data_IF_132805063307
#
_entry.id   IF_132805063307
#
_cell.length_a   1.000
_cell.length_b   1.000
_cell.length_c   1.000
_cell.angle_alpha   90.00
_cell.angle_beta   90.00
_cell.angle_gamma   90.00
#
_symmetry.space_group_name_H-M   'P 1'
#
loop_
_entity.id
_entity.type
_entity.pdbx_description
1 polymer ?
#
# COMPACT_ATOMS: atom_id res chain seq x y z
N UNK A 1 16.57 -14.60 -8.59
CA UNK A 1 16.02 -14.80 -8.29
C UNK A 1 16.38 -16.27 -8.88
N UNK A 2 16.80 -17.39 -7.81
CA UNK A 2 16.35 -18.76 -8.27
C UNK A 2 14.97 -19.30 -8.30
N UNK A 3 14.97 -20.42 -9.06
CA UNK A 3 13.26 -21.03 -9.05
C UNK A 3 12.72 -21.68 -7.67
N UNK A 4 13.64 -21.81 -6.87
CA UNK A 4 13.72 -22.31 -5.12
C UNK A 4 12.68 -21.39 -4.96
N UNK A 5 13.18 -19.97 -4.32
CA UNK A 5 11.84 -19.08 -3.98
C UNK A 5 11.44 -18.75 -4.77
N UNK A 6 11.67 -18.31 -6.40
CA UNK A 6 10.21 -18.19 -7.08
C UNK A 6 8.71 -18.47 -6.67
N UNK A 7 8.89 -20.28 -6.53
CA UNK A 7 8.29 -21.08 -6.08
C UNK A 7 7.24 -20.63 -4.72
N UNK A 8 8.31 -20.67 -3.98
CA UNK A 8 7.80 -19.57 -3.04
C UNK A 8 7.09 -18.95 -2.86
N UNK A 9 7.35 -17.62 -3.31
CA UNK A 9 6.99 -16.42 -3.91
C UNK A 9 5.65 -16.67 -4.50
N UNK A 10 5.54 -17.82 -5.38
CA UNK A 10 4.12 -17.75 -6.21
C UNK A 10 3.22 -18.65 -5.30
N UNK A 11 3.75 -19.38 -4.38
CA UNK A 11 2.30 -20.25 -3.62
C UNK A 11 1.79 -19.13 -2.21
N UNK A 12 2.93 -17.82 -1.90
CA UNK A 12 2.87 -17.28 -1.03
C UNK A 12 1.72 -16.19 -1.95
N UNK A 13 1.95 -16.00 -2.92
CA UNK A 13 0.88 -14.99 -3.66
C UNK A 13 -0.37 -15.53 -3.85
N UNK A 14 -0.40 -17.11 -4.51
CA UNK A 14 -2.02 -18.09 -4.41
C UNK A 14 -2.48 -17.84 -3.51
N UNK A 15 -1.88 -17.66 -2.38
CA UNK A 15 -2.33 -17.48 -0.53
C UNK A 15 -3.18 -15.96 0.12
N UNK A 16 -2.99 -15.18 -1.26
CA UNK A 16 -3.42 -13.64 -1.11
C UNK A 16 -5.10 -13.99 -0.59
N UNK A 17 -5.42 -13.26 0.28
CA UNK A 17 -7.05 -13.02 0.38
C UNK A 17 -7.53 -11.67 0.17
N UNK A 18 -8.27 -11.39 -0.49
CA UNK A 18 -8.92 -9.91 -0.87
C UNK A 18 -10.20 -9.46 0.40
N UNK A 19 -9.86 -8.71 0.62
CA UNK A 19 -11.22 -7.50 1.77
C UNK A 19 -11.67 -6.40 0.88
N UNK A 20 -12.87 -5.98 0.44
CA UNK A 20 -13.07 -5.10 -0.59
C UNK A 20 -14.06 -4.42 -0.14
N UNK A 21 -14.12 -3.27 0.28
CA UNK A 21 -15.38 -2.42 0.42
C UNK A 21 -15.74 -2.07 2.24
N UNK A 22 -16.43 -3.34 2.61
CA UNK A 22 -16.62 -3.79 4.39
C UNK A 22 -16.92 -5.06 4.80
N UNK A 23 -16.80 -4.86 6.05
CA UNK A 23 -17.28 -6.41 6.47
C UNK A 23 -18.33 -6.82 6.45
N UNK A 24 -18.31 -8.26 6.03
CA UNK A 24 -20.04 -8.92 6.75
C UNK A 24 -20.29 -9.18 7.95
N UNK A 25 -19.42 -8.86 9.17
CA UNK A 25 -19.84 -8.77 10.40
C UNK A 25 -19.41 -7.75 11.27
N UNK A 26 -20.51 -7.06 12.09
CA UNK A 26 -20.44 -5.63 12.73
C UNK A 26 -20.52 -5.42 13.79
N UNK A 27 -19.31 -5.10 14.44
CA UNK A 27 -19.10 -4.57 15.89
C UNK A 27 -20.43 -4.47 16.69
N UNK A 28 -20.82 -5.29 18.02
CA UNK A 28 -21.45 -5.37 18.39
C UNK A 28 -21.16 -3.94 19.73
N UNK A 29 -21.91 -3.20 19.77
CA UNK A 29 -21.73 -2.18 20.99
C UNK A 29 -23.14 -1.71 21.90
N UNK A 30 -23.81 -3.22 21.88
CA UNK A 30 -25.19 -3.14 23.36
C UNK A 30 -24.95 -2.69 24.22
N UNK A 31 -23.71 -3.05 24.55
CA UNK A 31 -23.16 -2.89 26.11
C UNK A 31 -22.58 -1.19 26.62
N UNK A 32 -22.11 -0.53 25.34
CA UNK A 32 -21.96 0.88 25.40
C UNK A 32 -22.23 1.89 25.91
N UNK A 33 -22.83 2.12 26.69
CA UNK A 33 -23.85 3.17 27.38
C UNK A 33 -23.36 4.70 27.30
N UNK A 34 -24.08 5.24 26.62
CA UNK A 34 -23.80 6.66 26.02
C UNK A 34 -24.53 7.74 26.46
N UNK A 35 -24.28 8.53 27.24
CA UNK A 35 -25.00 9.55 28.27
C UNK A 35 -24.78 10.93 27.19
N UNK A 36 -25.56 11.98 26.90
CA UNK A 36 -25.24 12.61 25.95
C UNK A 36 -24.52 14.25 26.91
N UNK A 37 -25.11 14.38 28.14
CA UNK A 37 -24.63 15.08 29.18
C UNK A 37 -23.12 14.81 29.50
N UNK A 38 -22.37 13.44 29.57
CA UNK A 38 -21.17 13.03 30.12
C UNK A 38 -20.09 12.73 29.04
N UNK A 39 -19.95 13.66 28.18
CA UNK A 39 -18.28 13.44 27.45
C UNK A 39 -17.68 12.67 27.56
N UNK A 40 -17.26 13.01 28.80
CA UNK A 40 -15.63 12.26 29.08
C UNK A 40 -15.86 10.45 29.89
N UNK A 41 -17.17 10.34 30.27
CA UNK A 41 -17.61 9.31 30.69
C UNK A 41 -18.00 8.62 29.37
N UNK A 42 -18.02 9.28 28.32
CA UNK A 42 -18.83 8.26 27.05
C UNK A 42 -17.56 7.92 26.33
N UNK A 43 -16.08 8.76 26.54
CA UNK A 43 -15.14 8.17 25.71
C UNK A 43 -14.01 7.69 27.17
N UNK A 44 -14.63 7.05 28.08
CA UNK A 44 -14.11 6.26 28.98
C UNK A 44 -14.72 4.84 28.83
N UNK A 45 -15.75 5.11 28.56
CA UNK A 45 -17.06 3.64 28.48
C UNK A 45 -16.25 3.13 27.28
N UNK A 46 -15.89 4.20 26.04
CA UNK A 46 -15.77 3.60 24.97
C UNK A 46 -14.36 2.65 24.91
N UNK A 47 -13.94 3.32 25.33
CA UNK A 47 -12.19 2.58 25.11
C UNK A 47 -12.11 1.84 26.35
N UNK A 48 -12.71 1.40 27.63
CA UNK A 48 -13.04 0.32 28.25
C UNK A 48 -13.57 -0.72 27.66
N UNK A 49 -14.61 -0.29 26.60
CA UNK A 49 -14.90 -1.58 25.89
C UNK A 49 -14.64 -2.01 24.73
N UNK A 50 -13.61 -1.24 24.16
CA UNK A 50 -12.34 -1.67 23.19
C UNK A 50 -11.57 -2.60 23.70
N UNK A 51 -10.86 -2.29 25.02
CA UNK A 51 -9.79 -2.87 25.84
C UNK A 51 -10.34 -4.54 26.09
N UNK A 52 -12.12 -4.52 26.74
CA UNK A 52 -12.37 -5.66 27.17
C UNK A 52 -12.28 -6.52 25.77
N UNK A 53 -13.01 -6.01 24.75
CA UNK A 53 -12.86 -6.71 23.17
C UNK A 53 -11.89 -7.41 22.58
N UNK A 54 -10.81 -6.66 22.86
CA UNK A 54 -9.32 -6.87 22.57
C UNK A 54 -8.92 -7.92 23.78
N UNK A 55 -9.06 -7.90 24.98
CA UNK A 55 -8.67 -8.82 25.49
C UNK A 55 -9.11 -10.52 25.90
N UNK A 56 -10.68 -9.99 25.29
CA UNK A 56 -11.68 -11.19 25.29
C UNK A 56 -10.65 -11.74 23.77
N UNK A 57 -10.05 -11.31 23.49
CA UNK A 57 -9.52 -12.20 22.28
C UNK A 57 -8.38 -13.29 22.37
N UNK A 58 -7.87 -13.29 23.95
CA UNK A 58 -6.62 -13.78 24.03
C UNK A 58 -7.07 -15.53 24.29
N UNK A 59 -6.54 -15.85 23.77
CA UNK A 59 -6.66 -17.63 24.03
C UNK A 59 -7.77 -18.25 23.00
N UNK A 60 -8.17 -17.68 22.29
CA UNK A 60 -9.54 -18.13 21.19
C UNK A 60 -8.47 -17.80 20.12
N UNK A 61 -9.06 -19.07 18.91
CA UNK A 61 -8.61 -18.94 17.54
C UNK A 61 -8.11 -17.45 17.28
N UNK A 62 -7.80 -17.05 15.93
CA UNK A 62 -7.48 -15.72 14.97
C UNK A 62 -8.77 -15.76 14.05
N UNK A 63 -9.43 -14.71 14.55
CA UNK A 63 -10.76 -13.91 13.65
C UNK A 63 -10.07 -13.96 12.11
N UNK A 64 -10.21 -14.62 11.32
CA UNK A 64 -9.80 -14.46 10.14
C UNK A 64 -10.60 -13.34 9.28
N UNK A 65 -12.31 -12.54 9.76
CA UNK A 65 -12.36 -11.73 9.24
C UNK A 65 -12.99 -10.47 9.59
N UNK A 66 -12.13 -10.03 10.78
CA UNK A 66 -12.11 -9.04 11.48
C UNK A 66 -10.99 -7.81 10.16
N UNK A 67 -11.66 -6.60 10.62
CA UNK A 67 -10.67 -5.47 9.81
C UNK A 67 -10.09 -4.54 10.89
N UNK A 68 -9.19 -4.52 10.34
CA UNK A 68 -8.47 -3.12 11.08
C UNK A 68 -8.73 -1.96 10.61
N UNK A 69 -9.58 -1.49 9.86
CA UNK A 69 -9.78 -0.04 9.44
C UNK A 69 -11.59 -0.03 9.10
N UNK A 70 -12.05 0.91 9.45
CA UNK A 70 -13.74 0.98 8.94
C UNK A 70 -14.10 1.22 7.51
N UNK A 71 -15.01 1.39 6.94
CA UNK A 71 -15.20 1.55 5.20
C UNK A 71 -15.27 2.98 5.32
N UNK A 72 -15.41 3.89 6.32
CA UNK A 72 -15.18 5.45 5.87
C UNK A 72 -13.87 5.45 5.37
N UNK A 73 -12.65 4.72 6.22
CA UNK A 73 -11.29 5.40 6.09
C UNK A 73 -10.81 5.37 4.47
N UNK A 74 -10.16 6.29 4.25
CA UNK A 74 -9.48 6.76 3.13
C UNK A 74 -8.31 6.33 3.10
N UNK A 75 -8.42 4.83 2.98
CA UNK A 75 -6.27 4.08 2.93
C UNK A 75 -7.02 2.90 2.48
N UNK A 76 -5.72 2.08 2.63
CA UNK A 76 -5.22 0.89 2.80
C UNK A 76 -4.62 -0.11 3.45
N UNK A 77 -4.34 -1.56 3.38
CA UNK A 77 -3.63 -2.15 4.15
C UNK A 77 -3.43 -3.66 3.39
N UNK A 78 -2.17 -4.30 3.75
CA UNK A 78 -1.52 -5.30 4.07
C UNK A 78 -1.09 -5.74 5.66
N UNK A 79 -1.63 -7.60 5.59
CA UNK A 79 -1.59 -7.69 6.82
C UNK A 79 -0.40 -8.99 6.37
N UNK A 80 0.68 -8.77 7.22
CA UNK A 80 1.97 -10.35 7.19
C UNK A 80 0.71 -11.43 7.78
N UNK A 81 0.08 -11.43 9.09
CA UNK A 81 -0.06 -12.48 9.95
C UNK A 81 -1.09 -13.07 8.95
N UNK A 82 -1.64 -12.62 8.05
CA UNK A 82 -3.16 -12.91 7.60
C UNK A 82 -2.99 -13.50 6.02
N UNK A 83 -1.64 -12.71 5.59
CA UNK A 83 -1.61 -13.05 4.34
C UNK A 83 -2.50 -12.47 3.50
N UNK A 84 -3.32 -11.21 3.99
CA UNK A 84 -4.53 -10.22 2.92
C UNK A 84 -4.28 -8.60 2.58
N UNK A 85 -5.05 -8.23 1.70
CA UNK A 85 -5.02 -7.02 1.76
C UNK A 85 -6.44 -6.52 1.43
N UNK A 86 -5.95 -5.43 1.99
CA UNK A 86 -7.68 -4.91 2.22
C UNK A 86 -8.14 -3.46 1.85
N UNK A 87 -8.75 -3.43 1.18
CA UNK A 87 -9.25 -2.00 0.57
C UNK A 87 -10.84 -1.65 0.93
N UNK A 88 -10.45 -0.59 1.98
CA UNK A 88 -12.53 0.67 2.81
C UNK A 88 -13.17 1.01 1.17
N UNK A 89 -14.02 0.83 1.80
CA UNK A 89 -15.28 1.43 0.67
C UNK A 89 -14.97 2.98 -0.06
N UNK A 90 -14.20 3.87 1.08
CA UNK A 90 -13.92 5.48 0.92
C UNK A 90 -12.86 5.23 -0.02
N UNK A 91 -11.53 4.23 -0.04
CA UNK A 91 -10.84 4.65 -1.09
C UNK A 91 -11.07 4.37 -2.51
N UNK A 92 -12.20 3.42 -2.81
CA UNK A 92 -12.98 3.47 -4.09
C UNK A 92 -13.66 4.32 -4.65
N UNK A 93 -13.26 5.52 -4.55
CA UNK A 93 -13.81 6.90 -5.27
C UNK A 93 -12.72 7.39 -5.96
N UNK A 94 -13.01 8.73 -6.65
CA UNK A 94 -11.90 9.14 -7.37
C UNK A 94 -11.10 9.76 -6.50
N UNK A 95 -10.02 10.31 -6.77
CA UNK A 95 -8.82 10.35 -8.03
C UNK A 95 -8.59 8.66 -8.42
N UNK A 96 -8.81 7.68 -6.97
CA UNK A 96 -8.37 6.31 -7.20
C UNK A 96 -9.02 5.54 -8.07
N UNK A 97 -10.32 5.74 -8.27
CA UNK A 97 -11.45 4.41 -8.97
C UNK A 97 -13.14 5.04 -8.79
N UNK A 98 -13.02 5.07 -10.46
CA UNK A 98 -14.48 5.37 -10.28
C UNK A 98 -15.13 4.79 -12.07
N UNK A 99 -16.09 3.45 -11.25
CA UNK A 99 -16.32 3.11 -13.06
C UNK A 99 -16.69 3.26 -14.28
N UNK A 100 -16.62 4.75 -14.03
CA UNK A 100 -17.14 5.09 -15.78
C UNK A 100 -15.76 6.20 -16.27
N UNK A 101 -14.77 5.90 -15.19
CA UNK A 101 -12.91 6.11 -15.96
C UNK A 101 -12.90 5.58 -17.13
N UNK A 102 -11.97 6.34 -17.90
CA UNK A 102 -10.81 5.62 -18.64
C UNK A 102 -10.04 4.46 -17.83
N UNK A 103 -9.60 3.29 -18.45
CA UNK A 103 -9.06 2.27 -17.62
C UNK A 103 -7.24 2.83 -17.18
N UNK A 104 -6.66 3.04 -17.89
CA UNK A 104 -5.65 3.87 -17.82
C UNK A 104 -5.83 4.70 -16.75
N UNK A 105 -6.71 5.89 -16.10
CA UNK A 105 -6.60 6.46 -14.60
C UNK A 105 -6.96 5.34 -13.68
N UNK A 106 -8.15 4.47 -14.02
CA UNK A 106 -8.26 3.55 -12.77
C UNK A 106 -7.03 2.81 -12.48
N UNK A 107 -6.28 2.18 -13.78
CA UNK A 107 -5.22 1.14 -13.69
C UNK A 107 -3.88 2.25 -12.47
N UNK A 108 -3.80 3.39 -13.07
CA UNK A 108 -2.82 4.19 -12.30
C UNK A 108 -3.05 4.20 -10.97
N UNK A 109 -4.28 5.07 -10.93
CA UNK A 109 -5.25 5.06 -9.50
C UNK A 109 -4.87 4.08 -8.73
N UNK A 110 -6.14 3.03 -8.40
CA UNK A 110 -6.53 2.14 -7.17
C UNK A 110 -5.97 1.31 -7.74
N UNK A 111 -5.31 0.53 -9.44
CA UNK A 111 -4.65 -0.96 -9.99
C UNK A 111 -2.91 -0.15 -9.17
N UNK A 112 -2.47 1.07 -8.48
CA UNK A 112 -1.12 1.08 -8.19
C UNK A 112 -1.25 0.71 -7.10
N UNK A 113 -2.34 1.16 -6.08
CA UNK A 113 -2.58 1.23 -5.22
C UNK A 113 -2.29 -0.54 -4.58
N UNK A 114 -3.42 -1.26 -5.13
CA UNK A 114 -3.49 -2.36 -5.12
C UNK A 114 -2.11 -3.28 -5.26
N UNK A 115 -1.54 -3.08 -6.46
CA UNK A 115 -0.14 -3.30 -6.32
C UNK A 115 0.91 -2.96 -5.32
N UNK A 116 1.02 -1.89 -4.86
CA UNK A 116 1.39 -1.38 -3.92
C UNK A 116 1.41 -2.11 -2.28
N UNK A 117 -0.10 -2.22 -1.69
CA UNK A 117 -0.42 -3.95 -0.86
C UNK A 117 0.12 -5.09 -1.10
N UNK A 118 -0.16 -5.75 -2.48
CA UNK A 118 0.50 -7.16 -2.87
C UNK A 118 2.17 -6.57 -2.60
N UNK A 119 2.67 -5.40 -3.01
CA UNK A 119 4.22 -5.40 -2.62
C UNK A 119 4.69 -5.43 -1.62
N UNK A 120 4.16 -5.05 -0.66
CA UNK A 120 3.96 -5.35 1.02
C UNK A 120 4.06 -6.92 1.38
N UNK A 121 3.60 -7.91 0.47
CA UNK A 121 3.86 -9.17 0.90
C UNK A 121 5.20 -9.36 0.71
N UNK A 122 6.27 -8.53 0.07
CA UNK A 122 7.39 -9.15 -0.82
C UNK A 122 8.48 -8.48 -0.27
N UNK A 123 7.98 -7.13 0.50
CA UNK A 123 9.07 -6.02 0.73
C UNK A 123 10.22 -6.52 2.26
N UNK A 124 11.08 -5.69 2.61
CA UNK A 124 12.16 -5.74 3.43
C UNK A 124 11.46 -6.30 4.69
N UNK A 125 10.06 -6.39 5.03
CA UNK A 125 9.34 -6.94 6.27
C UNK A 125 8.48 -8.00 5.85
N UNK A 126 7.84 -8.21 4.91
CA UNK A 126 6.59 -9.07 4.61
C UNK A 126 7.59 -10.25 4.01
N UNK A 127 8.31 -9.91 3.16
CA UNK A 127 9.17 -11.38 2.81
C UNK A 127 9.66 -12.49 3.66
N UNK A 128 9.70 -11.94 4.98
CA UNK A 128 10.06 -12.56 6.38
C UNK A 128 8.88 -13.67 6.07
N UNK A 129 7.43 -13.63 6.29
CA UNK A 129 6.73 -14.58 6.47
C UNK A 129 6.10 -15.14 5.15
N UNK A 130 6.23 -16.49 5.58
CA UNK A 130 5.04 -17.20 4.03
C UNK A 130 3.91 -16.85 3.89
N UNK A 131 3.04 -17.44 3.14
CA UNK A 131 1.87 -17.30 2.84
C UNK A 131 0.58 -17.94 3.73
N UNK A 132 0.65 -18.60 4.92
CA UNK A 132 0.50 -18.94 6.28
C UNK A 132 0.13 -17.91 6.97
N UNK A 133 1.06 -16.54 6.76
CA UNK A 133 1.48 -15.68 7.69
C UNK A 133 1.79 -16.10 8.82
N UNK A 134 3.03 -17.30 8.92
CA UNK A 134 4.27 -17.29 9.75
C UNK A 134 5.33 -16.97 9.25
N UNK A 135 6.18 -16.07 10.46
CA UNK A 135 7.79 -15.80 10.26
C UNK A 135 8.65 -17.35 10.13
N UNK A 136 9.02 -17.14 8.54
CA UNK A 136 9.87 -18.49 8.43
C UNK A 136 11.08 -17.67 7.17
N UNK A 137 11.86 -18.46 7.56
CA UNK A 137 12.48 -18.16 6.20
C UNK A 137 12.49 -18.93 4.95
N UNK A 138 11.86 -18.66 4.01
CA UNK A 138 11.80 -19.04 2.84
C UNK A 138 12.66 -18.97 1.12
N UNK A 139 13.61 -17.92 1.60
CA UNK A 139 14.79 -17.58 1.02
C UNK A 139 15.71 -18.37 0.83
N UNK A 140 16.81 -19.07 -0.75
CA UNK A 140 17.74 -18.91 -0.48
C UNK A 140 18.61 -17.59 -0.01
N UNK A 141 20.09 -18.50 0.37
CA UNK A 141 21.11 -17.20 0.74
C UNK A 141 22.02 -16.68 -0.60
N UNK A 142 21.45 -16.69 -1.52
CA UNK A 142 22.03 -15.86 -2.36
C UNK A 142 20.49 -15.30 -3.30
N UNK A 143 19.40 -15.75 -3.08
CA UNK A 143 18.70 -14.53 -3.42
C UNK A 143 18.27 -13.47 -2.34
N UNK A 144 18.25 -13.98 -1.15
CA UNK A 144 18.02 -13.13 0.06
C UNK A 144 19.60 -11.90 -0.15
N UNK A 145 20.63 -12.26 -0.63
CA UNK A 145 21.67 -11.86 -0.75
C UNK A 145 21.05 -10.38 -1.95
N UNK A 146 21.13 -10.96 -2.79
CA UNK A 146 20.37 -10.42 -4.34
C UNK A 146 19.28 -9.00 -4.31
N UNK A 147 18.73 -9.37 -3.27
CA UNK A 147 17.68 -8.59 -2.47
C UNK A 147 17.91 -7.96 -1.81
N UNK A 148 18.91 -8.06 -1.04
CA UNK A 148 19.67 -6.91 -0.01
C UNK A 148 20.27 -5.69 -0.70
N UNK A 149 20.99 -6.89 -2.11
CA UNK A 149 21.95 -5.66 -2.65
C UNK A 149 20.80 -4.87 -3.60
N UNK A 150 19.75 -5.18 -3.59
CA UNK A 150 18.46 -3.98 -4.78
C UNK A 150 18.07 -3.14 -4.05
N UNK A 151 17.47 -3.78 -2.71
CA UNK A 151 17.00 -2.35 -2.29
C UNK A 151 17.62 -1.72 -1.37
N UNK A 152 19.33 -1.94 -1.12
CA UNK A 152 20.41 -1.19 -0.91
C UNK A 152 20.26 0.32 -2.10
N UNK A 153 20.17 0.00 -2.84
CA UNK A 153 20.09 0.72 -4.04
C UNK A 153 18.82 1.78 -3.82
N UNK A 154 18.26 1.35 -3.57
CA UNK A 154 16.81 2.07 -3.00
C UNK A 154 16.91 3.14 -2.04
N UNK A 155 17.35 2.37 -1.11
CA UNK A 155 17.78 2.97 0.19
C UNK A 155 18.62 4.36 -0.18
N UNK A 156 19.88 4.01 -1.30
CA UNK A 156 20.86 5.31 -1.13
C UNK A 156 19.84 6.01 -2.04
N UNK A 157 18.70 5.58 -3.46
CA UNK A 157 18.17 6.58 -4.04
C UNK A 157 17.56 7.54 -2.97
N UNK A 158 16.71 7.45 -2.03
CA UNK A 158 15.78 8.04 -1.59
C UNK A 158 16.59 8.89 -0.33
N UNK A 159 17.77 8.42 0.20
CA UNK A 159 18.66 9.16 1.42
C UNK A 159 19.37 9.80 0.56
N UNK A 160 19.49 10.89 -1.08
CA UNK A 160 19.54 11.53 -1.73
C UNK A 160 18.68 12.43 -1.63
N UNK A 161 17.11 12.53 -1.38
CA UNK A 161 15.91 13.10 -1.24
C UNK A 161 15.83 14.07 -0.07
N UNK A 162 15.49 15.51 -0.53
CA UNK A 162 15.41 16.20 0.72
C UNK A 162 13.80 16.89 0.52
N UNK A 163 12.91 17.14 1.04
CA UNK A 163 11.84 17.44 0.84
C UNK A 163 11.50 18.77 0.89
N UNK A 164 10.91 19.39 -0.41
CA UNK A 164 10.79 20.97 -0.64
C UNK A 164 10.50 21.75 0.60
N UNK A 165 9.34 21.28 1.68
CA UNK A 165 9.09 22.04 2.48
C UNK A 165 10.25 21.93 3.55
N UNK A 166 11.05 21.17 3.42
CA UNK A 166 12.11 21.04 4.47
C UNK A 166 13.35 20.58 3.64
N UNK A 167 14.56 21.63 3.09
CA UNK A 167 15.33 20.96 2.06
C UNK A 167 16.61 21.24 2.59
N UNK A 168 16.64 21.08 3.74
CA UNK A 168 17.70 21.25 5.22
C UNK A 168 18.04 19.68 5.75
N UNK A 169 16.59 18.94 5.56
CA UNK A 169 15.81 17.61 6.17
C UNK A 169 16.67 16.50 4.66
N UNK A 170 17.04 14.72 5.12
CA UNK A 170 17.08 14.07 4.50
C UNK A 170 16.19 13.47 4.40
N UNK A 171 15.39 12.54 3.24
CA UNK A 171 14.71 11.77 3.98
C UNK A 171 15.49 10.25 4.00
N UNK A 172 14.98 9.44 5.10
CA UNK A 172 15.37 7.99 5.71
C UNK A 172 15.48 6.98 4.82
N UNK A 173 15.99 6.39 3.59
CA UNK A 173 16.00 5.70 2.71
C UNK A 173 15.08 4.30 3.23
N UNK A 174 16.52 4.30 4.47
CA UNK A 174 16.64 2.76 5.23
C UNK A 174 14.58 2.84 6.38
N UNK A 175 14.38 4.08 6.31
CA UNK A 175 13.00 3.86 7.38
C UNK A 175 11.56 3.59 6.04
N UNK A 176 11.82 4.30 5.05
CA UNK A 176 10.73 3.95 4.12
C UNK A 176 10.86 3.27 2.87
N UNK A 177 12.08 2.08 3.44
CA UNK A 177 12.30 0.92 2.39
C UNK A 177 11.31 0.35 1.90
N UNK A 178 10.08 -0.45 2.89
CA UNK A 178 8.88 -0.74 2.72
C UNK A 178 8.29 -0.50 1.97
N UNK A 179 7.58 0.96 2.18
CA UNK A 179 7.07 1.87 1.33
C UNK A 179 7.32 2.23 -0.15
N UNK A 180 8.84 2.42 -0.10
CA UNK A 180 9.54 2.83 -1.44
C UNK A 180 9.32 1.26 -2.56
N UNK A 181 9.49 -0.20 -2.24
CA UNK A 181 9.22 -0.99 -2.61
C UNK A 181 7.79 -1.49 -3.09
N UNK A 182 6.94 -0.99 -2.05
CA UNK A 182 5.21 -1.09 -2.07
C UNK A 182 5.18 -0.33 -3.85
N UNK A 183 5.72 1.23 -3.92
CA UNK A 183 5.42 1.98 -4.97
C UNK A 183 5.95 1.65 -5.70
N UNK A 184 7.21 1.12 -5.61
CA UNK A 184 7.94 0.77 -7.21
C UNK A 184 7.25 -0.48 -7.46
N UNK A 185 7.05 -1.92 -6.73
CA UNK A 185 6.43 -2.86 -7.08
C UNK A 185 5.20 -2.41 -7.85
N UNK A 186 3.90 -2.08 -7.36
CA UNK A 186 2.50 -1.43 -7.11
C UNK A 186 2.28 -0.91 -8.28
N UNK A 187 3.50 -0.03 -9.15
CA UNK A 187 3.05 0.91 -10.18
C UNK A 187 3.73 0.09 -11.33
N UNK A 188 4.70 -0.70 -11.02
CA UNK A 188 4.77 -1.32 -11.67
C UNK A 188 4.31 -3.10 -12.46
N UNK A 189 3.73 -3.49 -11.52
CA UNK A 189 2.49 -4.00 -11.74
C UNK A 189 1.21 -3.88 -12.27
N UNK A 190 1.54 -2.48 -12.20
CA UNK A 190 -0.22 -1.72 -12.45
C UNK A 190 -0.28 -1.56 -13.91
N UNK A 191 1.07 -1.32 -14.30
CA UNK A 191 1.34 -1.06 -15.56
C UNK A 191 1.11 -2.02 -16.45
N UNK A 192 1.87 -3.04 -15.92
CA UNK A 192 1.96 -4.39 -16.85
C UNK A 192 0.39 -4.99 -16.77
N UNK A 193 -0.16 -4.93 -16.09
CA UNK A 193 -1.86 -5.52 -15.71
C UNK A 193 -2.95 -4.11 -16.93
N UNK A 194 -2.44 -2.91 -16.69
CA UNK A 194 -2.99 -1.97 -18.30
C UNK A 194 -2.56 -2.42 -19.62
N UNK A 195 -1.53 -2.92 -19.72
CA UNK A 195 -1.07 -3.06 -21.23
C UNK A 195 -1.58 -4.64 -21.19
N UNK A 196 -1.99 -5.60 -20.27
CA UNK A 196 -2.10 -6.93 -20.51
C UNK A 196 -3.95 -6.41 -20.88
N UNK A 197 -4.62 -5.77 -20.35
CA UNK A 197 -6.03 -4.93 -20.00
C UNK A 197 -6.07 -4.81 -22.04
N UNK A 198 -5.42 -4.08 -22.35
CA UNK A 198 -5.25 -3.68 -23.72
C UNK A 198 -5.69 -4.95 -24.42
N UNK A 199 -5.04 -5.85 -24.88
CA UNK A 199 -4.64 -7.35 -25.42
C UNK A 199 -4.24 -6.77 -27.20
N UNK A 200 -3.31 -5.98 -27.21
CA UNK A 200 -2.55 -5.47 -28.13
C UNK A 200 -3.27 -4.24 -28.71
N UNK A 201 -4.32 -3.80 -28.28
CA UNK A 201 -5.17 -2.90 -28.62
C UNK A 201 -4.31 -1.44 -28.57
N UNK A 202 -4.09 -0.48 -29.21
CA UNK A 202 -3.67 0.81 -29.05
C UNK A 202 -4.93 2.13 -28.56
N UNK A 203 -4.88 2.17 -26.96
CA UNK A 203 -5.88 3.09 -26.35
C UNK A 203 -5.85 4.26 -27.09
N UNK A 204 -7.03 5.14 -27.32
CA UNK A 204 -7.47 6.47 -27.70
C UNK A 204 -6.61 7.56 -26.89
N UNK A 205 -6.35 8.39 -27.54
CA UNK A 205 -5.47 9.73 -27.15
C UNK A 205 -7.23 10.61 -27.15
N UNK A 206 -6.60 10.94 -25.43
CA UNK A 206 -7.55 11.81 -24.79
C UNK A 206 -6.79 12.55 -24.07
N UNK A 207 -7.76 13.87 -24.12
CA UNK A 207 -7.27 15.54 -24.15
C UNK A 207 -5.88 15.22 -24.44
N UNK A 208 -5.42 14.69 -25.45
CA UNK A 208 -4.11 15.00 -25.86
C UNK A 208 -2.95 14.19 -25.09
N UNK A 209 -3.15 13.21 -24.04
CA UNK A 209 -2.73 12.55 -23.37
C UNK A 209 -2.92 10.62 -24.22
N UNK A 210 -1.89 10.03 -24.55
CA UNK A 210 -1.70 8.60 -24.47
C UNK A 210 -2.38 7.92 -23.26
N UNK A 211 -2.68 6.63 -23.45
CA UNK A 211 -2.89 5.89 -22.28
C UNK A 211 -1.85 6.00 -21.19
N UNK A 212 -0.57 5.75 -21.42
CA UNK A 212 0.64 5.35 -20.87
C UNK A 212 0.62 7.08 -20.17
N UNK A 213 0.36 7.96 -20.67
CA UNK A 213 0.92 9.32 -19.71
C UNK A 213 -0.78 9.43 -18.65
N UNK A 214 -1.37 9.19 -19.43
CA UNK A 214 -2.83 9.20 -18.33
C UNK A 214 -2.94 8.44 -17.52
N UNK A 215 -2.03 6.93 -17.23
CA UNK A 215 -1.89 5.92 -16.16
C UNK A 215 -1.04 6.51 -15.84
N UNK A 216 0.31 7.51 -15.63
CA UNK A 216 1.41 7.91 -15.20
C UNK A 216 1.00 9.42 -14.30
N UNK A 217 0.01 10.07 -15.14
CA UNK A 217 -0.85 11.31 -14.42
C UNK A 217 -1.64 10.65 -13.43
N UNK A 218 -2.24 9.91 -13.65
CA UNK A 218 -3.22 9.25 -12.38
C UNK A 218 -2.26 9.05 -11.27
N UNK A 219 -1.76 8.01 -11.65
CA UNK A 219 -0.67 7.91 -10.38
C UNK A 219 0.08 9.06 -9.92
N UNK A 220 0.31 10.03 -10.40
CA UNK A 220 0.98 11.45 -9.81
C UNK A 220 -0.54 12.29 -8.97
N UNK A 221 -1.60 12.11 -9.97
CA UNK A 221 -2.63 13.15 -8.90
C UNK A 221 -3.08 12.56 -7.99
N UNK A 222 -2.93 11.20 -7.01
CA UNK A 222 -3.60 10.37 -6.06
C UNK A 222 -2.44 10.84 -5.36
N UNK A 223 -0.96 11.63 -5.80
CA UNK A 223 -0.31 11.68 -4.80
C UNK A 223 -0.14 13.32 -4.05
N UNK A 224 -0.97 14.01 -4.96
CA UNK A 224 -1.52 15.68 -4.78
C UNK A 224 -1.42 15.92 -3.28
N UNK A 225 -0.17 16.18 -2.19
CA UNK A 225 -0.56 16.53 -1.27
C UNK A 225 0.40 17.88 -1.11
N UNK A 226 0.21 18.97 -0.57
CA UNK A 226 1.12 19.96 0.35
C UNK A 226 1.32 20.26 1.74
N UNK A 227 2.62 19.64 2.26
CA UNK A 227 2.66 19.83 3.82
C UNK A 227 3.43 20.83 4.37
N UNK A 228 3.19 20.88 5.82
CA UNK A 228 3.71 22.28 6.50
C UNK A 228 5.45 21.76 6.61
N UNK A 229 5.87 22.59 6.70
CA UNK A 229 7.53 21.87 7.44
C UNK A 229 7.60 21.91 8.24
N UNK A 230 7.14 21.86 9.54
CA UNK A 230 6.99 21.57 10.89
C UNK A 230 6.49 19.76 10.78
N UNK A 231 5.95 19.32 9.66
CA UNK A 231 4.89 18.36 9.80
C UNK A 231 6.03 17.39 8.46
N UNK A 232 6.83 17.90 7.84
CA UNK A 232 7.59 17.80 6.77
C UNK A 232 8.98 17.06 7.30
N UNK A 233 9.51 17.74 8.41
CA UNK A 233 10.44 16.88 9.23
C UNK A 233 10.08 15.88 10.24
N UNK A 234 9.32 15.90 10.44
CA UNK A 234 8.27 14.24 11.57
C UNK A 234 8.75 13.00 10.61
N UNK A 235 9.70 12.02 11.76
CA UNK A 235 9.55 10.54 10.43
C UNK A 235 8.70 9.74 10.15
N UNK A 236 8.85 9.60 8.89
CA UNK A 236 7.71 9.59 8.22
C UNK A 236 7.30 7.79 8.54
N UNK A 237 6.19 7.59 9.47
CA UNK A 237 5.49 6.44 9.92
C UNK A 237 5.06 5.53 8.58
N UNK A 238 3.63 4.90 8.33
CA UNK A 238 3.52 4.44 7.75
C UNK A 238 3.08 5.62 6.31
N UNK A 239 3.90 6.81 5.96
CA UNK A 239 3.82 7.72 5.09
C UNK A 239 5.16 6.93 3.69
N UNK A 240 4.56 6.96 2.83
CA UNK A 240 6.32 7.02 1.88
C UNK A 240 7.20 8.36 2.17
N UNK A 241 8.25 7.97 1.47
CA UNK A 241 8.84 9.33 1.41
C UNK A 241 8.73 10.12 0.30
N UNK A 242 7.75 11.07 0.81
CA UNK A 242 7.47 12.01 -0.69
C UNK A 242 8.28 13.30 -1.00
N UNK A 243 9.59 13.17 -1.50
CA UNK A 243 10.01 14.24 -2.63
C UNK A 243 8.55 14.53 -3.49
N UNK A 244 7.76 15.69 -3.40
CA UNK A 244 7.46 16.11 -4.89
C UNK A 244 7.64 15.62 -6.35
N UNK A 245 8.97 15.32 -6.69
CA UNK A 245 8.86 14.35 -7.29
C UNK A 245 9.03 12.87 -7.00
N UNK A 246 8.25 11.91 -7.49
CA UNK A 246 7.56 10.44 -7.44
C UNK A 246 8.85 9.41 -7.86
N UNK A 247 10.03 9.23 -7.35
CA UNK A 247 11.20 8.19 -7.43
C UNK A 247 10.91 7.50 -8.14
N UNK A 248 9.38 6.93 -8.00
CA UNK A 248 9.36 5.05 -8.52
C UNK A 248 9.25 5.55 -10.34
N UNK A 249 8.79 7.00 -10.82
CA UNK A 249 8.70 6.66 -12.43
C UNK A 249 10.20 6.77 -12.96
N UNK A 250 10.89 6.83 -12.10
CA UNK A 250 12.49 6.89 -13.02
C UNK A 250 13.24 5.69 -13.02
N UNK A 251 12.29 4.57 -12.20
CA UNK A 251 12.84 2.97 -12.69
C UNK A 251 12.21 2.54 -13.43
N UNK A 252 10.70 2.88 -13.97
CA UNK A 252 10.34 2.64 -14.92
C UNK A 252 10.83 2.77 -16.38
N UNK A 253 11.77 2.03 -17.11
CA UNK A 253 12.26 1.77 -18.21
C UNK A 253 11.42 2.74 -19.72
N UNK A 254 10.37 3.12 -19.70
CA UNK A 254 9.22 3.27 -20.39
C UNK A 254 8.49 4.76 -20.39
N UNK A 255 8.92 5.33 -19.21
CA UNK A 255 8.80 6.89 -19.43
C UNK A 255 9.57 7.49 -19.67
N UNK A 256 10.85 7.25 -20.07
CA UNK A 256 12.30 7.82 -21.05
C UNK A 256 11.98 7.56 -22.38
N UNK A 257 11.13 7.09 -22.62
CA UNK A 257 10.39 7.00 -24.06
C UNK A 257 9.55 8.41 -24.87
N UNK A 258 9.58 8.95 -23.99
CA UNK A 258 8.37 10.39 -24.29
C UNK A 258 9.60 11.14 -24.52
N UNK A 259 9.86 12.08 -25.83
CA UNK A 259 9.86 12.88 -25.94
C UNK A 259 10.16 14.44 -25.53
#
# INVERSE_FOLDING_TARGET
>A
MGEDTKHEALKKLEAFRSKIGYPDEWIDYSAVEIEPSDLLGNVERAHSADVDRHLDEVGKPVDRNKWLMTPQTVNAYYHPLLNEIVFPAAILQAPFFTADADDAVNYGGIGAVIGHEIGHGFDDQGSQFDGSGALRNWWTEDDRTAFEELTSKLVAQFDALSPYAAPGHRVNGKLTLGENIGDLGGLTIAYKAYLISLDGAEPDVLDGMTGEQRFFASWAASWRQVIRAEEAIRPPGHRPALPQRIPSQRHCEEPRRVP
#
